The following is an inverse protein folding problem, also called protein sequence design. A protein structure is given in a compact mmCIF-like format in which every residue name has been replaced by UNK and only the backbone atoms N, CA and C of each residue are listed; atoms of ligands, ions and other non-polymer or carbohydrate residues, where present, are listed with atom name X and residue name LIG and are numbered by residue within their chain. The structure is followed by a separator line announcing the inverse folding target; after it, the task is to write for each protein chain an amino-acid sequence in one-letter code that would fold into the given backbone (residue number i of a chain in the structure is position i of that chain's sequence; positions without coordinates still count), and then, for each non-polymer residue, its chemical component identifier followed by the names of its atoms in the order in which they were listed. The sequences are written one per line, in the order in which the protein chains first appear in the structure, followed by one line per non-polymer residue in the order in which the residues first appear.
data_IF_477038862872
#
_entry.id   IF_477038862872
#
_cell.length_a   1.000
_cell.length_b   1.000
_cell.length_c   1.000
_cell.angle_alpha   90.00
_cell.angle_beta   90.00
_cell.angle_gamma   90.00
#
_symmetry.space_group_name_H-M   'P 1'
#
loop_
_entity.id
_entity.type
_entity.pdbx_description
1 polymer ?
#
# COMPACT_ATOMS: atom_id res chain seq x y z
N UNK A 1 -25.23 -26.97 -9.63
CA UNK A 1 -24.95 -27.70 -8.82
C UNK A 1 -23.70 -28.19 -8.78
N UNK A 2 -23.48 -28.31 -7.58
CA UNK A 2 -22.27 -28.70 -7.27
C UNK A 2 -21.87 -28.90 -5.51
N UNK A 3 -22.19 -29.24 -4.70
CA UNK A 3 -22.39 -29.41 -3.05
C UNK A 3 -21.45 -30.10 -2.60
N UNK A 4 -20.79 -29.03 -1.80
CA UNK A 4 -19.08 -29.92 -0.81
C UNK A 4 -19.63 -29.72 0.42
N UNK A 5 -20.19 -30.53 1.35
CA UNK A 5 -19.69 -30.83 2.48
C UNK A 5 -18.42 -31.06 3.32
N UNK A 6 -17.90 -30.16 3.86
CA UNK A 6 -16.80 -30.45 4.25
C UNK A 6 -16.96 -30.94 6.02
N UNK A 7 -16.17 -32.10 6.12
CA UNK A 7 -16.29 -33.30 7.09
C UNK A 7 -14.72 -32.82 7.71
N UNK A 8 -15.01 -32.82 9.26
CA UNK A 8 -13.36 -32.54 10.08
C UNK A 8 -13.03 -34.13 10.07
N UNK A 9 -11.44 -34.24 9.84
CA UNK A 9 -10.91 -35.42 9.55
C UNK A 9 -10.21 -35.09 11.32
N UNK A 10 -10.02 -36.26 11.81
CA UNK A 10 -8.71 -36.40 13.29
C UNK A 10 -7.61 -36.73 12.47
N UNK A 11 -6.91 -35.77 13.42
CA UNK A 11 -5.72 -36.10 13.39
C UNK A 11 -4.92 -35.52 14.60
N UNK A 12 -5.03 -36.02 16.45
CA UNK A 12 -4.52 -35.50 17.42
C UNK A 12 -4.13 -37.18 18.57
N UNK A 13 -3.27 -37.75 17.45
CA UNK A 13 -2.93 -38.74 18.36
C UNK A 13 -1.30 -39.05 18.58
N UNK A 14 -0.65 -38.03 17.17
CA UNK A 14 0.95 -38.37 17.62
C UNK A 14 1.13 -37.32 18.64
N UNK A 15 1.02 -35.82 18.89
CA UNK A 15 1.49 -35.00 19.71
C UNK A 15 1.33 -35.26 21.13
N UNK A 16 0.58 -35.52 21.68
CA UNK A 16 0.58 -35.99 22.77
C UNK A 16 1.73 -36.92 23.90
N UNK A 17 2.20 -37.59 23.05
CA UNK A 17 3.23 -38.61 23.72
C UNK A 17 4.72 -38.09 23.67
N UNK A 18 4.68 -36.94 22.74
CA UNK A 18 6.28 -36.21 22.95
C UNK A 18 6.31 -35.35 24.28
N UNK A 19 5.32 -34.89 25.08
CA UNK A 19 5.37 -33.90 26.18
C UNK A 19 5.72 -34.90 27.28
N UNK A 20 5.49 -36.10 27.73
CA UNK A 20 5.43 -37.04 28.27
C UNK A 20 6.89 -37.16 29.17
N UNK A 21 7.56 -37.67 28.41
CA UNK A 21 9.15 -37.85 28.72
C UNK A 21 10.04 -37.32 28.93
N UNK A 22 9.95 -35.64 29.41
CA UNK A 22 10.90 -34.90 29.57
C UNK A 22 10.84 -34.34 31.17
N UNK A 23 10.25 -34.81 32.28
CA UNK A 23 10.05 -34.43 33.52
C UNK A 23 10.30 -35.09 34.26
N UNK A 24 11.04 -36.45 34.24
CA UNK A 24 11.57 -37.63 35.31
C UNK A 24 13.17 -36.93 34.83
N UNK A 25 13.43 -36.02 36.59
CA UNK A 25 14.33 -36.30 37.20
C UNK A 25 14.45 -35.01 38.28
N UNK A 26 14.16 -34.82 39.32
CA UNK A 26 15.32 -34.37 40.53
C UNK A 26 14.65 -35.66 41.23
N UNK A 27 15.20 -35.94 41.96
CA UNK A 27 14.98 -36.89 43.85
C UNK A 27 16.07 -36.44 44.25
N UNK A 28 16.30 -36.35 45.38
CA UNK A 28 17.08 -35.94 46.62
C UNK A 28 16.93 -37.78 48.12
N UNK A 29 17.56 -38.05 48.34
CA UNK A 29 17.59 -39.45 48.75
C UNK A 29 17.78 -39.01 50.68
N UNK A 30 17.59 -40.02 51.46
CA UNK A 30 18.31 -40.40 52.31
C UNK A 30 16.89 -41.76 53.22
N UNK A 31 16.47 -43.18 52.90
CA UNK A 31 17.83 -44.17 53.81
C UNK A 31 17.46 -44.47 55.33
N UNK A 32 17.28 -45.39 55.31
CA UNK A 32 18.20 -46.58 56.38
C UNK A 32 17.14 -47.23 57.18
N UNK A 33 16.73 -48.64 56.76
CA UNK A 33 15.87 -50.02 57.37
C UNK A 33 17.26 -50.30 58.48
N UNK A 34 16.63 -51.51 59.64
CA UNK A 34 15.40 -52.20 59.52
C UNK A 34 14.78 -52.90 60.58
N UNK A 35 13.56 -53.62 60.67
CA UNK A 35 13.07 -54.58 61.43
C UNK A 35 13.92 -55.39 62.22
N UNK A 36 13.38 -56.29 63.44
CA UNK A 36 12.37 -57.27 63.10
C UNK A 36 11.59 -57.26 64.68
N UNK A 37 10.51 -58.39 64.59
CA UNK A 37 9.90 -59.02 65.83
C UNK A 37 9.15 -58.29 67.32
N UNK A 38 8.37 -59.00 67.85
CA UNK A 38 7.08 -60.26 67.64
C UNK A 38 6.31 -59.89 68.50
N UNK A 39 5.01 -60.17 68.96
CA UNK A 39 4.10 -61.23 69.76
C UNK A 39 3.78 -60.59 71.37
N UNK A 40 2.83 -60.62 71.49
CA UNK A 40 1.37 -61.43 72.28
C UNK A 40 1.78 -60.42 74.06
N UNK A 41 0.27 -60.06 73.75
CA UNK A 41 -0.06 -60.60 75.86
C UNK A 41 -1.17 -58.95 75.80
N UNK A 42 -2.11 -59.02 75.89
CA UNK A 42 -2.94 -57.89 76.20
C UNK A 42 -3.39 -58.76 78.11
N UNK A 43 -4.81 -58.15 79.11
CA UNK A 43 -4.73 -56.61 78.73
C UNK A 43 -5.32 -55.91 79.44
N UNK A 44 -5.61 -54.85 79.28
CA UNK A 44 -6.67 -53.53 79.99
C UNK A 44 -7.48 -54.24 81.61
N UNK A 45 -7.51 -52.95 82.10
CA UNK A 45 -7.75 -51.69 82.17
C UNK A 45 -7.69 -50.50 83.00
N UNK A 46 -7.49 -49.15 82.85
CA UNK A 46 -8.87 -47.98 82.61
C UNK A 46 -8.62 -47.16 82.72
N UNK A 47 -9.37 -45.87 82.51
CA UNK A 47 -9.42 -44.61 82.21
C UNK A 47 -8.33 -43.68 81.64
N UNK A 48 -8.92 -43.00 80.21
CA UNK A 48 -9.84 -41.69 80.07
C UNK A 48 -8.12 -40.60 80.50
N UNK A 49 -7.86 -40.16 79.15
CA UNK A 49 -7.94 -38.36 79.15
C UNK A 49 -6.65 -38.33 77.68
N UNK A 50 -7.00 -37.60 76.78
CA UNK A 50 -6.30 -37.35 75.63
C UNK A 50 -6.24 -37.76 74.64
N UNK A 51 -7.17 -37.20 73.75
CA UNK A 51 -7.19 -35.72 72.56
C UNK A 51 -6.23 -36.60 71.41
N UNK A 52 -7.13 -37.07 70.49
CA UNK A 52 -6.84 -36.53 69.03
C UNK A 52 -7.64 -37.14 67.46
N UNK A 53 -8.79 -37.04 68.17
CA UNK A 53 -10.13 -37.34 67.28
C UNK A 53 -10.58 -36.35 66.58
N UNK A 54 -10.83 -34.91 66.64
CA UNK A 54 -11.84 -33.92 66.26
C UNK A 54 -10.85 -33.83 64.79
N UNK A 55 -9.38 -32.93 65.19
CA UNK A 55 -8.99 -32.54 64.22
C UNK A 55 -8.76 -33.60 63.00
N UNK A 56 -8.44 -34.76 63.16
CA UNK A 56 -8.36 -35.63 61.80
C UNK A 56 -9.63 -35.52 61.15
N UNK A 57 -10.73 -35.48 61.43
CA UNK A 57 -12.28 -35.70 60.56
C UNK A 57 -12.42 -34.07 59.88
N UNK A 58 -11.88 -33.23 60.32
CA UNK A 58 -11.90 -31.55 60.31
C UNK A 58 -10.79 -31.49 59.14
N UNK A 59 -9.86 -32.25 58.94
CA UNK A 59 -8.67 -32.30 58.19
C UNK A 59 -9.04 -33.01 56.62
N UNK A 60 -9.62 -34.18 57.42
CA UNK A 60 -10.18 -34.89 55.94
C UNK A 60 -11.53 -34.72 55.16
N UNK A 61 -12.15 -33.92 56.11
CA UNK A 61 -13.44 -33.13 55.42
C UNK A 61 -12.59 -31.63 54.12
N UNK A 62 -12.08 -31.18 54.97
CA UNK A 62 -11.50 -29.93 54.59
C UNK A 62 -10.53 -30.36 53.04
N UNK A 63 -9.72 -31.65 53.28
CA UNK A 63 -9.32 -32.59 52.27
C UNK A 63 -10.35 -32.77 50.95
N UNK A 64 -11.10 -33.21 51.34
CA UNK A 64 -12.39 -33.40 50.59
C UNK A 64 -13.10 -32.26 49.93
N UNK A 65 -13.48 -31.68 50.61
CA UNK A 65 -13.49 -29.80 49.68
C UNK A 65 -12.62 -29.67 48.78
N UNK A 66 -11.13 -29.53 49.43
CA UNK A 66 -10.17 -28.90 48.15
C UNK A 66 -10.07 -30.17 47.14
N UNK A 67 -10.51 -31.31 47.28
CA UNK A 67 -10.11 -32.33 46.08
C UNK A 67 -11.36 -31.98 44.90
N UNK A 68 -12.30 -31.17 45.73
CA UNK A 68 -13.85 -31.02 44.99
C UNK A 68 -14.08 -29.76 44.25
N UNK A 69 -12.87 -28.95 45.25
CA UNK A 69 -12.39 -27.64 44.46
C UNK A 69 -11.58 -27.41 43.01
N UNK A 70 -10.56 -28.53 43.27
CA UNK A 70 -9.74 -28.86 42.24
C UNK A 70 -10.29 -29.18 41.21
N UNK A 71 -11.47 -30.07 41.35
CA UNK A 71 -11.74 -30.90 40.27
C UNK A 71 -12.99 -29.63 39.33
N UNK A 72 -12.80 -29.14 40.12
CA UNK A 72 -13.89 -28.07 39.71
C UNK A 72 -13.23 -26.94 39.03
N UNK A 73 -11.92 -26.37 39.53
CA UNK A 73 -11.49 -25.41 38.80
C UNK A 73 -10.41 -26.46 37.83
N UNK A 74 -9.84 -27.34 37.48
CA UNK A 74 -9.61 -28.71 36.45
C UNK A 74 -10.61 -28.32 35.56
N UNK A 75 -11.78 -28.61 35.72
CA UNK A 75 -13.12 -28.93 34.85
C UNK A 75 -13.39 -27.63 34.37
N UNK A 76 -13.07 -26.45 34.64
CA UNK A 76 -13.28 -25.07 34.15
C UNK A 76 -12.49 -24.20 33.34
N UNK A 77 -11.06 -24.87 33.67
CA UNK A 77 -9.87 -24.58 32.76
C UNK A 77 -9.91 -25.27 31.88
N UNK A 78 -10.22 -27.20 31.81
CA UNK A 78 -10.01 -27.65 30.87
C UNK A 78 -11.67 -27.40 29.87
N UNK A 79 -12.58 -26.53 30.18
CA UNK A 79 -13.33 -25.88 29.40
C UNK A 79 -13.15 -24.76 28.97
N UNK A 80 -12.06 -23.45 29.63
CA UNK A 80 -11.24 -22.64 28.85
C UNK A 80 -10.74 -22.72 27.71
N UNK A 81 -9.97 -23.92 27.98
CA UNK A 81 -9.09 -24.39 26.82
C UNK A 81 -9.65 -25.13 25.82
N UNK A 82 -10.64 -25.64 25.92
CA UNK A 82 -11.22 -26.32 24.52
C UNK A 82 -11.96 -25.52 23.44
N UNK A 83 -11.73 -25.93 22.59
CA UNK A 83 -11.63 -25.92 21.20
C UNK A 83 -13.29 -25.10 21.02
N UNK A 84 -13.35 -23.72 20.71
CA UNK A 84 -14.87 -23.38 20.33
C UNK A 84 -16.06 -24.06 19.56
N UNK A 85 -15.51 -24.92 18.64
CA UNK A 85 -16.30 -26.14 18.37
C UNK A 85 -16.73 -26.69 19.13
N UNK A 86 -15.91 -27.77 20.08
CA UNK A 86 -16.10 -28.55 21.22
C UNK A 86 -17.10 -27.67 22.25
N UNK A 87 -16.63 -26.11 22.52
CA UNK A 87 -17.48 -25.68 23.47
C UNK A 87 -19.44 -25.59 23.10
N UNK A 88 -19.11 -25.34 21.66
CA UNK A 88 -20.71 -25.76 21.05
C UNK A 88 -21.39 -26.48 21.06
N UNK A 89 -20.77 -28.11 20.51
CA UNK A 89 -21.10 -29.33 20.66
C UNK A 89 -21.40 -29.33 22.28
N UNK A 90 -20.69 -29.29 23.47
CA UNK A 90 -21.08 -30.01 24.62
C UNK A 90 -21.84 -29.04 25.35
N UNK A 91 -22.43 -28.08 24.95
CA UNK A 91 -23.33 -27.06 25.72
C UNK A 91 -24.54 -26.08 24.99
N UNK A 92 -23.77 -26.11 23.55
CA UNK A 92 -25.24 -25.35 22.87
C UNK A 92 -25.02 -23.79 22.18
N UNK A 93 -24.47 -23.69 23.65
CA UNK A 93 -24.25 -22.01 23.17
C UNK A 93 -23.80 -21.43 21.85
N UNK A 94 -24.65 -20.71 20.66
CA UNK A 94 -24.03 -20.19 19.78
C UNK A 94 -23.27 -19.28 19.53
N UNK A 95 -22.19 -19.75 19.04
CA UNK A 95 -20.95 -19.53 19.07
C UNK A 95 -20.71 -17.21 17.88
N UNK A 96 -21.51 -16.94 18.86
CA UNK A 96 -22.02 -15.26 17.95
C UNK A 96 -20.39 -14.80 17.91
N UNK A 97 -19.58 -14.96 19.09
CA UNK A 97 -18.09 -14.30 18.46
C UNK A 97 -17.63 -14.70 17.42
N UNK A 98 -17.67 -16.15 17.21
CA UNK A 98 -17.03 -16.66 15.95
C UNK A 98 -17.88 -16.07 14.84
N UNK A 99 -19.09 -16.44 14.93
CA UNK A 99 -19.72 -15.72 13.63
C UNK A 99 -19.31 -14.04 13.20
N UNK A 100 -19.11 -13.18 14.50
CA UNK A 100 -18.70 -12.05 13.98
C UNK A 100 -17.67 -11.78 13.56
N UNK A 101 -16.52 -12.68 14.31
CA UNK A 101 -15.15 -12.89 13.52
C UNK A 101 -15.27 -12.96 11.56
N UNK A 102 -16.14 -14.41 11.75
CA UNK A 102 -16.10 -14.79 9.81
C UNK A 102 -17.19 -13.04 8.98
N UNK A 103 -18.17 -12.78 9.83
CA UNK A 103 -18.34 -11.43 9.14
C UNK A 103 -17.57 -10.52 8.74
N UNK A 104 -16.87 -10.06 9.62
CA UNK A 104 -15.70 -9.12 9.72
C UNK A 104 -14.77 -9.76 8.62
N UNK A 105 -14.42 -11.15 8.43
CA UNK A 105 -13.04 -11.19 7.63
C UNK A 105 -13.87 -10.88 5.57
N UNK A 106 -15.53 -11.12 6.13
CA UNK A 106 -16.04 -10.86 5.06
C UNK A 106 -16.37 -9.53 4.43
N UNK A 107 -16.19 -8.52 5.50
CA UNK A 107 -16.87 -7.23 5.42
C UNK A 107 -15.34 -6.76 4.67
N UNK A 108 -14.00 -6.89 5.38
CA UNK A 108 -12.90 -6.57 5.25
C UNK A 108 -12.44 -6.97 3.64
N UNK A 109 -12.77 -7.92 3.40
CA UNK A 109 -12.33 -8.87 2.16
C UNK A 109 -13.11 -8.01 1.07
N UNK A 110 -14.60 -7.44 1.24
CA UNK A 110 -15.34 -6.90 0.09
C UNK A 110 -15.08 -5.50 -0.05
N UNK A 111 -14.65 -4.77 1.34
CA UNK A 111 -14.11 -3.60 1.20
C UNK A 111 -12.42 -3.64 0.37
N UNK A 112 -11.70 -4.47 1.00
CA UNK A 112 -10.78 -4.46 0.06
C UNK A 112 -10.86 -4.74 -1.76
N UNK A 113 -11.38 -5.54 -1.64
CA UNK A 113 -11.96 -5.36 -3.59
C UNK A 113 -13.02 -4.36 -3.78
N UNK A 114 -13.85 -3.89 -3.13
CA UNK A 114 -14.30 -2.22 -4.24
C UNK A 114 -13.10 -1.65 -4.10
N UNK A 115 -12.32 -1.12 -2.90
CA UNK A 115 -11.34 -0.47 -2.67
C UNK A 115 -10.32 -0.63 -4.09
N UNK A 116 -9.63 -1.80 -4.04
CA UNK A 116 -8.92 -2.50 -5.30
C UNK A 116 -9.27 -2.05 -6.57
N UNK A 117 -10.63 -2.15 -7.09
CA UNK A 117 -11.04 -1.54 -8.53
C UNK A 117 -11.26 -0.29 -8.44
N UNK A 118 -11.62 0.36 -7.63
CA UNK A 118 -11.14 1.92 -7.60
C UNK A 118 -10.30 2.53 -8.09
N UNK A 119 -8.94 2.13 -7.34
CA UNK A 119 -7.69 2.59 -7.33
C UNK A 119 -7.55 1.99 -8.76
N UNK A 120 -7.49 0.52 -9.40
CA UNK A 120 -6.87 0.02 -10.42
C UNK A 120 -7.46 1.00 -12.05
N UNK A 121 -8.84 1.70 -11.47
CA UNK A 121 -9.23 2.13 -12.77
C UNK A 121 -8.49 3.47 -12.48
N UNK A 122 -8.18 4.57 -11.89
CA UNK A 122 -7.40 5.62 -11.60
C UNK A 122 -6.12 4.99 -12.13
N UNK A 123 -5.34 4.28 -11.65
CA UNK A 123 -3.84 4.05 -12.12
C UNK A 123 -3.92 3.44 -13.35
N UNK A 124 -4.75 2.76 -14.03
CA UNK A 124 -5.01 2.60 -15.54
C UNK A 124 -4.93 3.71 -16.29
N UNK A 125 -6.03 4.69 -15.97
CA UNK A 125 -6.17 6.01 -16.86
C UNK A 125 -5.01 7.02 -16.88
N UNK A 126 -4.09 6.85 -15.69
CA UNK A 126 -2.82 7.40 -15.72
C UNK A 126 -2.05 7.21 -16.29
N UNK A 127 -1.40 5.63 -16.62
CA UNK A 127 -0.73 5.26 -17.25
C UNK A 127 -0.85 4.98 -18.35
N UNK A 128 -1.87 4.69 -19.10
CA UNK A 128 -2.68 5.34 -20.24
C UNK A 128 -2.42 6.19 -21.22
N UNK A 129 -2.51 7.50 -20.78
CA UNK A 129 -2.56 8.97 -20.72
C UNK A 129 -1.15 9.02 -20.61
N UNK A 130 0.31 8.30 -19.90
CA UNK A 130 1.30 8.61 -19.96
C UNK A 130 1.92 8.20 -20.99
N UNK A 131 1.24 6.88 -21.31
CA UNK A 131 2.13 6.43 -22.75
C UNK A 131 1.74 6.95 -23.46
N UNK A 132 0.62 7.48 -23.96
CA UNK A 132 0.46 8.46 -24.88
C UNK A 132 1.03 9.86 -25.34
N UNK A 133 1.22 10.35 -23.52
CA UNK A 133 2.57 11.59 -23.42
C UNK A 133 3.30 10.71 -23.89
N UNK A 134 3.98 10.17 -23.64
CA UNK A 134 5.54 9.51 -24.18
C UNK A 134 5.30 9.44 -25.89
N UNK A 135 4.45 9.05 -26.44
CA UNK A 135 4.21 8.89 -28.26
C UNK A 135 4.02 9.97 -28.41
N UNK A 136 3.41 10.95 -28.05
CA UNK A 136 3.17 12.42 -28.48
C UNK A 136 4.40 13.58 -28.91
N UNK A 137 5.11 13.62 -27.25
CA UNK A 137 6.21 14.85 -26.77
C UNK A 137 7.37 14.11 -27.16
N UNK A 138 7.70 12.36 -27.16
CA UNK A 138 8.99 12.10 -27.49
C UNK A 138 9.31 11.59 -28.58
N UNK A 139 9.88 12.15 -29.90
CA UNK A 139 10.03 11.85 -30.88
C UNK A 139 10.69 10.26 -31.12
N UNK A 140 10.21 9.56 -31.88
CA UNK A 140 10.30 8.05 -31.99
C UNK A 140 11.14 7.13 -30.73
N UNK A 141 9.72 7.64 -30.10
CA UNK A 141 9.79 6.41 -28.69
C UNK A 141 9.30 5.45 -29.61
N UNK A 142 9.82 4.14 -28.31
CA UNK A 142 9.69 3.07 -28.75
C UNK A 142 9.76 2.69 -27.34
N UNK A 143 8.38 1.38 -26.89
CA UNK A 143 8.10 1.03 -25.60
C UNK A 143 9.49 -0.13 -24.88
N UNK A 144 9.68 0.23 -23.69
CA UNK A 144 10.70 -0.60 -22.92
C UNK A 144 11.94 -0.06 -23.37
N UNK A 145 12.10 0.88 -24.41
CA UNK A 145 13.51 1.35 -24.48
C UNK A 145 14.01 2.76 -23.98
N UNK A 146 15.26 2.62 -22.88
CA UNK A 146 16.16 3.66 -22.71
C UNK A 146 15.70 4.85 -23.59
N UNK A 147 15.28 6.13 -23.97
CA UNK A 147 15.95 6.96 -24.93
C UNK A 147 17.04 7.96 -24.08
N UNK A 148 17.88 8.06 -25.09
CA UNK A 148 19.11 8.87 -25.22
C UNK A 148 19.79 9.28 -26.70
N UNK A 149 20.24 10.90 -26.11
CA UNK A 149 20.91 11.19 -28.09
C UNK A 149 22.16 11.43 -27.02
N UNK A 150 23.16 11.43 -28.19
CA UNK A 150 24.24 11.62 -28.37
C UNK A 150 24.70 12.21 -29.17
N UNK A 151 24.01 13.51 -29.53
CA UNK A 151 24.90 14.47 -30.20
C UNK A 151 23.94 15.96 -30.23
N UNK A 152 24.17 17.26 -30.14
CA UNK A 152 23.90 18.47 -29.77
C UNK A 152 23.15 18.58 -30.83
N UNK A 153 23.10 18.73 -31.70
CA UNK A 153 22.09 18.61 -32.96
C UNK A 153 20.84 17.52 -32.73
N UNK A 154 21.11 16.23 -32.46
CA UNK A 154 19.68 15.37 -32.15
C UNK A 154 19.19 16.38 -30.52
N UNK A 155 19.99 16.65 -29.18
CA UNK A 155 19.19 17.23 -28.38
C UNK A 155 18.57 18.55 -28.81
N UNK A 156 18.60 19.24 -29.56
CA UNK A 156 17.75 20.62 -30.27
C UNK A 156 17.01 19.97 -30.63
N UNK A 157 16.73 19.08 -31.47
CA UNK A 157 15.63 18.38 -32.64
C UNK A 157 14.54 18.39 -31.75
N UNK A 158 15.16 17.49 -30.42
CA UNK A 158 14.54 16.56 -29.62
C UNK A 158 13.38 17.53 -28.88
N UNK A 159 14.23 18.73 -28.30
CA UNK A 159 13.63 19.87 -27.98
C UNK A 159 12.91 20.81 -28.75
N UNK A 160 12.97 21.00 -29.85
CA UNK A 160 12.13 21.51 -30.80
C UNK A 160 10.83 20.76 -31.27
N UNK A 161 11.16 19.09 -31.46
CA UNK A 161 9.82 18.81 -31.25
C UNK A 161 8.49 18.45 -30.50
N UNK A 162 9.45 18.44 -28.97
CA UNK A 162 7.88 18.47 -27.78
C UNK A 162 7.72 19.80 -27.75
N UNK A 163 8.16 20.90 -27.99
CA UNK A 163 7.80 22.02 -28.24
C UNK A 163 6.65 22.08 -29.01
N UNK A 164 6.35 21.76 -30.42
CA UNK A 164 5.76 22.07 -31.83
C UNK A 164 4.57 21.04 -31.38
N UNK A 165 4.52 19.90 -31.09
CA UNK A 165 3.78 19.17 -30.52
C UNK A 165 2.48 19.64 -29.45
N UNK A 166 3.23 20.20 -28.06
CA UNK A 166 2.68 21.07 -27.79
C UNK A 166 1.58 21.78 -28.10
N UNK A 167 2.61 22.48 -28.98
CA UNK A 167 2.27 23.50 -29.81
C UNK A 167 0.58 22.92 -30.63
N UNK A 168 0.80 22.07 -31.25
CA UNK A 168 -0.34 21.30 -32.11
C UNK A 168 -1.62 20.25 -31.39
N UNK A 169 -1.12 20.01 -30.22
CA UNK A 169 -1.62 19.09 -29.55
C UNK A 169 -3.13 19.04 -29.66
N UNK A 170 -3.83 20.11 -29.54
CA UNK A 170 -5.41 19.92 -29.91
C UNK A 170 -5.93 19.58 -31.46
N UNK A 171 -4.83 19.12 -32.26
CA UNK A 171 -5.01 19.29 -34.01
C UNK A 171 -4.63 17.84 -34.09
N UNK A 172 -3.79 16.99 -33.22
CA UNK A 172 -2.81 15.87 -33.39
C UNK A 172 -3.50 14.74 -31.84
N UNK A 173 -3.71 15.49 -31.13
CA UNK A 173 -4.15 14.39 -29.83
C UNK A 173 -5.35 13.72 -30.18
N UNK A 174 -5.38 12.20 -29.82
CA UNK A 174 -7.02 11.75 -29.62
C UNK A 174 -7.50 12.05 -28.51
N UNK A 175 -7.03 12.16 -27.80
CA UNK A 175 -7.35 12.75 -26.33
C UNK A 175 -8.02 13.84 -26.60
N UNK A 176 -9.04 14.88 -25.32
CA UNK A 176 -9.22 16.09 -25.39
C UNK A 176 -8.60 16.69 -24.16
N UNK A 177 -7.44 17.24 -24.70
CA UNK A 177 -6.74 17.98 -23.45
C UNK A 177 -6.84 19.55 -23.74
N UNK A 178 -6.81 20.23 -22.37
CA UNK A 178 -7.23 21.45 -22.16
C UNK A 178 -5.52 22.40 -21.40
N UNK A 179 -5.03 23.17 -22.38
CA UNK A 179 -3.95 23.78 -21.43
C UNK A 179 -3.89 24.26 -20.04
N UNK A 180 -3.21 24.43 -19.37
CA UNK A 180 -3.29 25.82 -18.07
C UNK A 180 -2.14 26.39 -18.11
N UNK A 181 -2.85 27.76 -18.36
CA UNK A 181 -2.08 29.15 -17.78
C UNK A 181 -1.65 29.47 -16.76
N UNK A 182 -0.78 29.98 -16.36
CA UNK A 182 -0.18 30.60 -15.17
C UNK A 182 0.96 29.43 -14.25
N UNK A 183 0.98 28.34 -15.21
CA UNK A 183 1.26 27.06 -14.35
C UNK A 183 3.21 26.93 -14.86
N UNK A 184 3.24 27.76 -15.80
CA UNK A 184 4.85 28.37 -16.02
C UNK A 184 5.60 29.45 -16.05
N UNK A 185 6.57 29.67 -15.77
CA UNK A 185 7.74 31.12 -16.20
C UNK A 185 7.09 32.05 -16.46
N UNK A 186 6.63 33.13 -15.76
CA UNK A 186 6.20 34.06 -16.04
C UNK A 186 4.90 34.53 -16.76
N UNK A 187 4.11 33.24 -15.97
CA UNK A 187 2.79 33.11 -15.80
C UNK A 187 2.38 32.02 -17.47
N UNK A 188 3.39 31.70 -18.03
CA UNK A 188 3.03 30.85 -19.34
C UNK A 188 2.40 29.74 -19.14
N UNK A 189 1.89 29.00 -20.21
CA UNK A 189 1.67 27.59 -20.06
C UNK A 189 2.40 26.56 -20.04
N UNK A 190 3.44 26.75 -20.43
CA UNK A 190 4.78 25.99 -20.28
C UNK A 190 5.92 26.90 -20.34
N UNK A 191 6.91 25.79 -19.88
CA UNK A 191 7.82 26.13 -19.19
C UNK A 191 9.91 25.43 -20.21
N UNK A 192 10.16 26.05 -20.71
CA UNK A 192 11.97 26.07 -20.90
C UNK A 192 12.69 25.67 -20.05
N UNK A 193 13.18 25.23 -19.33
CA UNK A 193 14.48 25.60 -18.36
C UNK A 193 15.88 24.75 -18.47
N UNK A 194 16.99 25.55 -18.51
CA UNK A 194 18.01 24.64 -18.50
C UNK A 194 18.76 25.06 -17.30
N UNK A 195 19.50 23.87 -16.60
CA UNK A 195 20.32 24.07 -15.22
C UNK A 195 21.73 23.99 -15.41
N UNK A 196 22.25 24.35 -15.36
CA UNK A 196 23.59 24.31 -15.65
C UNK A 196 24.63 25.13 -13.97
N UNK A 197 25.75 24.59 -14.08
CA UNK A 197 26.56 25.44 -13.33
C UNK A 197 27.31 26.42 -12.99
N UNK A 198 27.07 27.39 -12.40
CA UNK A 198 27.51 29.09 -12.64
C UNK A 198 28.94 29.36 -13.46
N UNK A 199 29.93 28.66 -13.08
CA UNK A 199 31.31 28.26 -13.61
C UNK A 199 31.39 26.87 -13.71
N UNK A 200 31.96 26.64 -14.92
CA UNK A 200 32.25 25.25 -15.67
C UNK A 200 33.69 25.69 -16.72
N UNK A 201 34.46 25.62 -16.50
CA UNK A 201 35.71 25.44 -17.75
C UNK A 201 36.16 23.94 -17.50
N UNK A 202 35.75 23.22 -18.40
CA UNK A 202 36.68 22.45 -18.46
C UNK A 202 37.35 22.08 -19.84
N UNK A 203 38.89 22.01 -19.66
CA UNK A 203 39.78 21.71 -20.24
C UNK A 203 40.54 20.14 -20.60
N UNK A 204 39.88 18.78 -21.19
CA UNK A 204 39.91 18.23 -21.20
C UNK A 204 41.72 18.22 -22.16
N UNK A 205 42.03 18.98 -22.44
CA UNK A 205 43.60 18.82 -23.38
C UNK A 205 44.20 19.11 -22.49
N UNK A 206 44.50 20.18 -21.23
CA UNK A 206 45.47 20.63 -20.13
C UNK A 206 44.98 20.00 -19.24
N UNK A 207 44.28 18.68 -19.31
CA UNK A 207 43.84 17.98 -17.54
C UNK A 207 43.30 18.90 -16.85
N UNK A 208 42.65 20.13 -16.99
CA UNK A 208 42.18 21.04 -16.12
C UNK A 208 40.78 21.72 -16.07
N UNK A 209 40.21 21.88 -15.15
CA UNK A 209 38.90 21.86 -14.39
C UNK A 209 38.66 22.94 -13.48
N UNK A 210 37.74 23.92 -13.69
CA UNK A 210 37.56 25.05 -12.59
C UNK A 210 35.83 25.02 -12.34
N UNK A 211 35.23 24.35 -11.62
CA UNK A 211 33.62 24.55 -11.32
C UNK A 211 33.10 25.01 -10.16
N UNK A 212 32.40 25.51 -10.40
CA UNK A 212 31.99 26.37 -8.95
C UNK A 212 30.23 25.12 -9.29
N UNK A 213 30.35 24.94 -8.14
CA UNK A 213 29.21 23.89 -8.10
C UNK A 213 27.71 24.38 -7.58
N UNK A 214 27.36 26.07 -7.61
CA UNK A 214 26.28 26.73 -7.50
C UNK A 214 25.84 26.41 -8.63
N UNK A 215 24.00 26.28 -9.03
CA UNK A 215 23.27 25.61 -9.72
C UNK A 215 22.56 27.33 -10.73
N UNK A 216 22.56 27.48 -11.66
CA UNK A 216 21.80 28.44 -11.93
C UNK A 216 20.19 27.84 -13.05
N UNK A 217 19.43 28.44 -13.09
CA UNK A 217 18.56 28.04 -13.86
C UNK A 217 17.77 29.34 -14.91
N UNK A 218 17.85 28.95 -16.01
CA UNK A 218 17.50 30.07 -17.06
C UNK A 218 16.39 29.56 -17.78
N UNK A 219 15.12 30.14 -17.78
CA UNK A 219 13.93 29.76 -18.38
C UNK A 219 13.31 30.82 -19.51
N UNK A 220 12.63 29.94 -20.43
CA UNK A 220 11.51 30.86 -21.18
C UNK A 220 10.24 29.97 -21.25
N UNK A 221 9.26 31.16 -20.64
CA UNK A 221 8.08 30.48 -20.74
C UNK A 221 7.25 30.79 -22.50
N UNK A 222 6.60 29.77 -23.02
CA UNK A 222 5.81 29.97 -24.03
C UNK A 222 4.31 29.37 -23.92
N UNK A 223 3.44 30.31 -24.46
CA UNK A 223 1.76 30.17 -24.63
C UNK A 223 1.02 29.31 -26.01
N UNK A 224 0.57 28.87 -25.56
CA UNK A 224 -0.39 28.24 -26.95
C UNK A 224 -1.22 29.39 -28.05
N UNK A 225 -1.09 28.91 -29.13
CA UNK A 225 -1.60 30.10 -30.37
C UNK A 225 -3.06 30.60 -29.77
N UNK A 226 -3.77 29.75 -29.26
CA UNK A 226 -5.24 29.73 -29.36
C UNK A 226 -5.01 31.31 -27.82
N UNK A 227 -4.08 31.01 -27.20
CA UNK A 227 -3.78 32.28 -25.79
C UNK A 227 -3.49 33.86 -26.13
N UNK A 228 -1.98 33.69 -27.40
CA UNK A 228 -1.73 34.46 -27.27
C UNK A 228 -1.60 35.33 -28.99
N UNK A 229 -2.04 36.52 -29.76
CA UNK A 229 -1.54 36.45 -31.21
C UNK A 229 -0.17 36.36 -31.24
N UNK A 230 0.76 35.82 -31.34
CA UNK A 230 2.18 36.07 -32.59
C UNK A 230 2.82 36.75 -31.37
N UNK A 231 3.16 37.87 -30.51
CA UNK A 231 3.45 38.63 -30.50
C UNK A 231 4.13 38.32 -28.99
N UNK A 232 4.25 37.34 -28.01
CA UNK A 232 4.90 36.89 -26.56
C UNK A 232 6.03 35.27 -26.95
N UNK A 233 5.53 34.60 -28.05
CA UNK A 233 6.52 33.88 -27.46
C UNK A 233 8.08 34.19 -27.85
N UNK A 234 8.76 34.18 -26.83
CA UNK A 234 10.00 34.20 -26.89
C UNK A 234 10.56 33.24 -28.11
N UNK A 235 11.07 33.59 -29.05
CA UNK A 235 11.62 32.64 -30.27
C UNK A 235 12.13 31.81 -29.34
N UNK A 236 12.17 30.11 -29.07
CA UNK A 236 12.65 29.55 -28.45
C UNK A 236 13.35 28.66 -29.17
N UNK A 237 13.54 28.90 -30.39
CA UNK A 237 14.71 28.88 -31.59
C UNK A 237 15.57 29.62 -31.19
N UNK A 238 16.21 30.47 -30.32
CA UNK A 238 17.24 31.38 -30.54
C UNK A 238 17.32 31.01 -28.38
N UNK A 239 16.94 29.88 -28.04
CA UNK A 239 17.72 28.88 -26.89
C UNK A 239 18.64 28.08 -27.26
N UNK A 240 19.89 29.25 -26.33
CA UNK A 240 21.33 28.15 -26.54
C UNK A 240 22.16 27.34 -25.60
N UNK A 241 21.93 26.03 -25.66
CA UNK A 241 22.41 25.60 -24.50
C UNK A 241 23.55 25.25 -24.33
N UNK A 242 23.89 25.97 -22.76
CA UNK A 242 25.45 26.11 -22.23
C UNK A 242 25.96 23.77 -22.30
N UNK A 243 26.16 23.27 -23.03
CA UNK A 243 26.61 22.03 -23.17
C UNK A 243 27.37 21.66 -22.01
N UNK A 244 28.83 22.63 -22.11
CA UNK A 244 29.84 22.37 -21.39
C UNK A 244 29.11 22.57 -19.52
N UNK A 245 28.73 23.55 -19.25
CA UNK A 245 28.21 23.57 -18.25
C UNK A 245 26.99 22.96 -17.82
N UNK A 246 25.85 22.18 -18.52
CA UNK A 246 24.72 21.86 -18.57
C UNK A 246 24.93 20.47 -17.86
N UNK A 247 24.13 20.89 -16.68
CA UNK A 247 22.98 19.92 -16.07
C UNK A 247 21.90 19.22 -16.66
N UNK A 248 20.67 19.74 -16.42
CA UNK A 248 20.36 19.22 -17.30
C UNK A 248 19.01 19.92 -17.97
N UNK A 249 17.63 19.95 -19.16
CA UNK A 249 17.49 20.80 -19.34
C UNK A 249 15.36 19.69 -19.55
N UNK A 250 14.65 20.89 -18.83
CA UNK A 250 13.25 20.42 -18.53
C UNK A 250 12.75 21.00 -19.24
N UNK A 251 11.24 20.58 -19.89
CA UNK A 251 10.29 21.17 -20.29
C UNK A 251 8.94 20.47 -19.64
N UNK A 252 8.41 22.01 -18.86
CA UNK A 252 7.47 21.21 -17.87
C UNK A 252 6.27 21.96 -18.41
N UNK A 253 5.34 21.27 -17.95
CA UNK A 253 3.75 22.08 -18.90
C UNK A 253 2.68 21.41 -17.72
N UNK A 254 1.37 21.97 -17.89
CA UNK A 254 0.28 21.33 -17.32
C UNK A 254 -0.52 21.31 -18.18
N UNK A 255 -1.14 20.00 -18.37
CA UNK A 255 -2.55 19.37 -19.06
C UNK A 255 -3.82 18.76 -18.39
N UNK A 256 -4.96 19.41 -18.58
CA UNK A 256 -6.60 19.37 -18.02
C UNK A 256 -7.27 17.76 -18.79
N UNK A 257 -7.58 16.68 -18.19
CA UNK A 257 -8.30 16.48 -19.33
C UNK A 257 -9.84 15.73 -18.16
N UNK A 258 -10.85 15.15 -18.95
CA UNK A 258 -11.71 14.30 -18.21
C UNK A 258 -11.48 13.00 -18.52
N UNK A 259 -11.94 11.84 -17.52
CA UNK A 259 -12.07 10.56 -17.33
C UNK A 259 -13.13 10.27 -17.22
N UNK A 260 -14.03 10.37 -19.12
CA UNK A 260 -15.18 9.55 -19.34
C UNK A 260 -15.41 8.52 -18.97
N UNK A 261 -14.75 7.43 -18.93
CA UNK A 261 -14.59 5.72 -18.70
C UNK A 261 -15.27 5.44 -17.81
N UNK A 262 -14.99 6.62 -16.41
CA UNK A 262 -16.12 6.99 -14.94
C UNK A 262 -17.66 6.51 -15.03
N UNK A 263 -18.23 6.69 -16.58
CA UNK A 263 -19.40 7.19 -17.27
C UNK A 263 -20.07 5.77 -17.20
N UNK A 264 -19.42 4.87 -17.60
CA UNK A 264 -19.54 3.53 -17.95
C UNK A 264 -20.19 2.59 -16.55
N UNK A 265 -19.42 3.00 -15.40
CA UNK A 265 -19.75 2.43 -14.25
C UNK A 265 -21.01 3.24 -13.54
N UNK A 266 -21.68 3.87 -13.55
CA UNK A 266 -22.52 5.14 -13.34
C UNK A 266 -22.13 6.07 -12.07
N UNK A 267 -20.56 6.21 -12.19
CA UNK A 267 -19.44 7.50 -11.37
C UNK A 267 -19.47 8.28 -12.35
N UNK A 268 -19.35 9.57 -11.18
CA UNK A 268 -19.31 10.82 -12.22
C UNK A 268 -17.97 11.00 -12.33
N UNK A 269 -17.85 11.38 -13.72
CA UNK A 269 -16.15 11.82 -14.25
C UNK A 269 -15.43 13.17 -13.69
N UNK A 270 -14.17 11.97 -12.74
CA UNK A 270 -13.75 13.14 -12.06
C UNK A 270 -12.58 14.34 -13.51
N UNK A 271 -12.21 15.41 -13.03
CA UNK A 271 -10.97 16.28 -13.71
C UNK A 271 -9.67 16.01 -13.05
N UNK A 272 -8.84 15.77 -14.33
CA UNK A 272 -7.45 15.32 -14.19
C UNK A 272 -6.60 16.29 -14.80
N UNK A 273 -5.77 17.16 -13.56
CA UNK A 273 -4.33 18.10 -14.26
C UNK A 273 -3.36 16.91 -14.02
N UNK A 274 -2.78 17.14 -14.96
CA UNK A 274 -1.33 16.23 -15.45
C UNK A 274 -0.08 16.96 -15.33
N UNK A 275 0.41 16.88 -14.64
CA UNK A 275 1.78 17.45 -14.31
C UNK A 275 2.87 16.84 -15.31
N UNK A 276 3.54 17.18 -16.41
CA UNK A 276 4.32 16.68 -17.15
C UNK A 276 5.64 17.23 -17.14
N UNK A 277 6.68 16.57 -17.07
CA UNK A 277 7.97 17.25 -17.05
C UNK A 277 9.07 16.16 -18.07
N UNK A 278 9.33 16.52 -18.81
CA UNK A 278 10.27 16.12 -19.98
C UNK A 278 11.86 16.57 -19.23
N UNK A 279 12.33 15.21 -19.00
CA UNK A 279 13.78 15.90 -18.64
C UNK A 279 14.42 15.57 -18.99
N UNK A 280 15.69 15.85 -20.23
CA UNK A 280 16.74 15.51 -20.15
C UNK A 280 18.10 15.74 -19.36
N UNK A 281 18.22 14.97 -18.93
CA UNK A 281 19.34 14.56 -17.87
C UNK A 281 20.60 14.55 -18.50
N UNK A 282 21.89 15.29 -18.24
CA UNK A 282 23.20 15.56 -18.75
C UNK A 282 24.31 15.28 -17.52
N UNK A 283 23.96 15.22 -15.92
CA UNK A 283 24.20 15.13 -14.62
C UNK A 283 25.92 14.20 -15.03
N UNK A 284 25.79 13.22 -15.71
CA UNK A 284 26.93 12.67 -15.35
C UNK A 284 28.35 12.89 -16.74
N UNK A 285 27.84 14.13 -17.60
CA UNK A 285 28.58 14.61 -18.56
C UNK A 285 29.56 13.57 -19.78
N UNK A 286 28.72 12.24 -19.87
CA UNK A 286 29.42 11.05 -20.05
C UNK A 286 29.09 11.13 -21.80
N UNK A 287 28.81 12.31 -22.70
CA UNK A 287 28.61 12.05 -23.87
C UNK A 287 27.23 11.64 -24.06
N UNK A 288 25.91 11.04 -23.09
CA UNK A 288 25.60 10.77 -23.27
C UNK A 288 24.15 11.20 -22.39
N UNK A 289 23.26 11.82 -23.34
CA UNK A 289 22.00 12.43 -22.33
C UNK A 289 20.81 11.67 -22.55
N UNK A 290 20.13 11.43 -21.28
CA UNK A 290 19.08 10.72 -21.29
C UNK A 290 17.83 11.34 -21.30
N UNK A 291 16.98 11.13 -21.99
CA UNK A 291 15.93 11.60 -21.90
C UNK A 291 14.65 10.58 -21.35
N UNK A 292 13.66 11.49 -20.37
CA UNK A 292 12.58 10.53 -19.90
C UNK A 292 11.36 11.89 -19.44
N UNK A 293 9.99 10.60 -19.45
CA UNK A 293 9.28 11.79 -19.05
C UNK A 293 8.65 11.26 -18.27
N UNK A 294 8.44 12.43 -16.99
CA UNK A 294 7.57 11.86 -15.72
C UNK A 294 6.09 12.79 -16.09
N UNK A 295 4.77 12.27 -15.36
CA UNK A 295 4.14 12.75 -15.68
C UNK A 295 3.67 12.04 -13.73
N UNK A 296 2.81 13.35 -13.09
CA UNK A 296 2.32 13.33 -12.06
C UNK A 296 0.53 13.78 -12.07
N UNK A 297 -0.28 12.56 -11.60
CA UNK A 297 -2.29 12.94 -11.74
C UNK A 297 -2.44 13.49 -10.42
N UNK A 298 -2.80 14.57 -10.46
CA UNK A 298 -3.95 15.21 -9.64
C UNK A 298 -5.42 15.25 -9.97
N UNK A 299 -6.41 14.56 -9.16
CA UNK A 299 -7.41 14.32 -9.33
C UNK A 299 -8.77 15.48 -8.59
N UNK A 300 -9.51 16.01 -9.38
CA UNK A 300 -10.25 17.17 -8.31
C UNK A 300 -11.83 16.63 -8.77
N UNK A 301 -12.81 16.61 -8.46
CA UNK A 301 -14.05 17.08 -9.03
C UNK A 301 -14.29 17.76 -10.00
N UNK A 302 -15.09 17.41 -11.15
CA UNK A 302 -15.68 18.28 -11.62
C UNK A 302 -16.12 19.54 -11.21
N UNK A 303 -16.40 20.69 -12.29
CA UNK A 303 -17.23 21.85 -11.90
C UNK A 303 -18.66 21.46 -12.60
N UNK A 304 -20.10 21.13 -11.51
CA UNK A 304 -21.42 21.32 -12.37
C UNK A 304 -21.36 20.38 -12.80
N UNK A 305 -21.12 18.81 -12.75
CA UNK A 305 -21.12 18.04 -13.83
C UNK A 305 -22.76 17.45 -13.90
N UNK A 306 -23.31 17.27 -15.55
CA UNK A 306 -24.87 16.80 -16.01
C UNK A 306 -24.47 15.49 -16.66
N UNK A 307 -25.00 14.82 -16.12
CA UNK A 307 -25.40 12.78 -17.05
C UNK A 307 -26.65 13.10 -17.03
N UNK A 308 -27.27 13.33 -18.51
CA UNK A 308 -28.79 13.02 -18.72
C UNK A 308 -28.95 11.95 -19.08
N UNK A 309 -29.63 10.74 -18.53
CA UNK A 309 -30.08 9.65 -19.16
C UNK A 309 -30.16 8.68 -18.08
N UNK A 310 -29.68 9.21 -16.61
CA UNK A 310 -29.82 8.27 -15.70
C UNK A 310 -31.82 8.30 -15.58
N UNK A 311 -32.20 6.88 -15.96
CA UNK A 311 -33.83 7.38 -15.29
C UNK A 311 -34.21 6.92 -14.01
N UNK A 312 -34.85 8.17 -13.56
CA UNK A 312 -35.51 7.71 -12.00
C UNK A 312 -35.28 5.90 -11.73
N UNK A 313 -34.66 5.77 -11.13
CA UNK A 313 -34.96 4.53 -10.62
C UNK A 313 -34.72 4.51 -9.04
N UNK A 314 -35.85 4.69 -8.45
CA UNK A 314 -35.91 4.36 -7.32
C UNK A 314 -35.27 3.01 -6.86
N UNK A 315 -34.15 3.08 -6.66
CA UNK A 315 -33.43 2.06 -5.96
C UNK A 315 -33.45 2.38 -4.16
N UNK A 316 -34.43 2.29 -3.45
CA UNK A 316 -34.63 1.95 -1.89
C UNK A 316 -33.51 1.84 -1.82
N UNK A 317 -33.12 3.04 -0.57
CA UNK A 317 -31.60 2.83 -0.15
C UNK A 317 -31.18 2.08 1.11
N UNK A 318 -30.71 1.08 -0.04
CA UNK A 318 -29.92 -0.26 0.95
C UNK A 318 -28.03 0.19 0.47
N UNK A 319 -28.17 0.65 -0.80
CA UNK A 319 -26.39 0.53 -1.40
C UNK A 319 -25.88 2.32 -0.40
N UNK A 320 -26.36 2.93 -0.74
CA UNK A 320 -25.86 4.26 0.51
C UNK A 320 -25.75 4.33 1.68
N UNK A 321 -26.36 3.23 2.50
CA UNK A 321 -26.27 3.63 3.90
C UNK A 321 -25.19 2.50 4.36
N UNK A 322 -24.52 1.72 3.58
CA UNK A 322 -23.33 0.60 3.99
C UNK A 322 -22.15 1.60 3.80
N UNK A 323 -21.98 2.79 2.69
CA UNK A 323 -21.06 3.78 2.47
C UNK A 323 -20.95 4.19 3.71
N UNK A 324 -21.92 5.31 4.29
CA UNK A 324 -22.28 6.11 5.43
C UNK A 324 -21.97 5.23 7.07
N UNK A 325 -22.28 3.69 6.81
CA UNK A 325 -22.08 2.89 8.24
C UNK A 325 -20.52 2.48 8.46
N UNK A 326 -19.99 2.58 7.65
CA UNK A 326 -18.28 2.19 7.56
C UNK A 326 -17.39 2.93 7.23
N UNK A 327 -17.48 3.93 7.32
CA UNK A 327 -16.20 5.26 7.60
C UNK A 327 -16.24 5.45 8.98
#
# INVERSE_FOLDING_TARGET
MATSSSTCTQDSSTEKERLLSQFAGYGSRDLLAPRPSSLLGAPRPSSLLGSEAPQRKEEDEEEEEEEKEEKVLRRKLKYFFMSPCDKYHAKGRKPFKLGLQLLKIIIVTVQLVLFGLSNQMVVTFKEENTAAFKHLFLQGFQDGAAQSVHTQKELYSRIHYAVQQYMALPQISLGQYAYVLGAGENGSALSLCQRFYRKGTIDPSNDTFDIDPHVDTECIGLNPPTYSPASGNSDYKNFTLKFYKLINVTIDFQLKAINIQTIINNEIPDCYTFAIMIVMDNKAHSGKVKIHLQNQASIQECRDPNVSGHGERTDTGLAQTLTWFLM
#
